data_IF_042699041835
#
_entry.id   IF_042699041835
#
_cell.length_a   1.000
_cell.length_b   1.000
_cell.length_c   1.000
_cell.angle_alpha   90.00
_cell.angle_beta   90.00
_cell.angle_gamma   90.00
#
_symmetry.space_group_name_H-M   'P 1'
#
loop_
_entity.id
_entity.type
_entity.pdbx_description
1 polymer ?
#
# COMPACT_ATOMS: atom_id res chain seq x y z
N UNK A 1 11.12 -6.28 -42.44
CA UNK A 1 11.01 -4.90 -42.46
C UNK A 1 11.19 -4.09 -41.04
N UNK A 2 11.92 -3.57 -41.32
CA UNK A 2 12.01 -2.58 -39.84
C UNK A 2 12.16 -1.21 -40.23
N UNK A 3 11.26 -0.84 -39.31
CA UNK A 3 10.85 0.70 -39.32
C UNK A 3 11.41 1.23 -38.01
N UNK A 4 12.26 1.39 -37.99
CA UNK A 4 12.97 2.50 -37.07
C UNK A 4 12.45 3.78 -37.01
N UNK A 5 11.68 4.58 -35.74
CA UNK A 5 11.47 5.54 -35.78
C UNK A 5 12.50 6.41 -34.55
N UNK A 6 13.28 6.77 -35.08
CA UNK A 6 14.40 8.01 -34.59
C UNK A 6 13.78 9.47 -33.94
N UNK A 7 13.06 9.17 -32.57
CA UNK A 7 12.67 10.43 -32.41
C UNK A 7 13.54 11.70 -31.87
N UNK A 8 14.23 12.25 -32.43
CA UNK A 8 14.77 13.38 -32.23
C UNK A 8 14.36 14.13 -30.86
N UNK A 9 14.85 14.40 -29.94
CA UNK A 9 14.59 15.20 -28.85
C UNK A 9 15.53 16.17 -28.45
N UNK A 10 14.70 17.26 -29.11
CA UNK A 10 15.22 18.44 -29.09
C UNK A 10 15.72 19.09 -27.69
N UNK A 11 16.55 19.16 -27.09
CA UNK A 11 16.65 19.76 -25.63
C UNK A 11 16.96 21.28 -25.45
N UNK A 12 15.73 21.80 -25.28
CA UNK A 12 15.86 23.35 -25.01
C UNK A 12 16.51 23.74 -23.73
N UNK A 13 17.81 24.08 -23.37
CA UNK A 13 18.14 24.04 -21.91
C UNK A 13 17.56 25.43 -22.11
N UNK A 14 16.70 26.12 -21.20
CA UNK A 14 16.23 27.30 -20.69
C UNK A 14 16.82 27.39 -19.18
N UNK A 15 18.47 27.81 -18.55
CA UNK A 15 18.93 28.30 -17.94
C UNK A 15 18.53 29.76 -17.47
N UNK A 16 17.12 29.66 -16.45
CA UNK A 16 17.24 31.08 -15.56
C UNK A 16 17.40 30.74 -14.53
N UNK A 17 18.56 31.59 -14.77
CA UNK A 17 19.29 32.10 -13.41
C UNK A 17 18.20 32.79 -12.67
N UNK A 18 17.46 32.64 -11.21
CA UNK A 18 16.92 33.37 -10.39
C UNK A 18 17.75 33.55 -9.22
N UNK A 19 18.32 34.67 -8.99
CA UNK A 19 18.92 34.79 -8.01
C UNK A 19 18.29 35.29 -6.55
N UNK A 20 18.34 34.13 -6.16
CA UNK A 20 16.78 33.81 -4.73
C UNK A 20 17.21 34.96 -3.93
N UNK A 21 16.33 36.21 -3.50
CA UNK A 21 16.86 36.43 -2.51
C UNK A 21 16.40 35.90 -0.94
N UNK A 22 17.57 35.37 -0.40
CA UNK A 22 18.23 34.55 0.72
C UNK A 22 17.06 35.79 1.92
N UNK A 23 16.13 35.48 1.73
CA UNK A 23 14.99 35.58 3.14
C UNK A 23 15.72 34.83 4.53
N UNK A 24 16.14 35.02 4.93
CA UNK A 24 16.63 34.25 6.25
C UNK A 24 15.14 34.47 7.58
N UNK A 25 14.51 33.77 7.22
CA UNK A 25 13.55 33.33 7.70
C UNK A 25 13.43 32.19 8.63
N UNK A 26 14.10 32.11 9.08
CA UNK A 26 13.77 30.82 10.49
C UNK A 26 13.36 30.85 10.77
N UNK A 27 11.96 30.95 10.79
CA UNK A 27 11.11 30.58 11.34
C UNK A 27 10.55 28.99 11.32
N UNK A 28 11.12 28.33 12.40
CA UNK A 28 10.88 27.44 12.74
C UNK A 28 9.91 26.47 13.00
N UNK A 29 8.85 26.25 11.72
CA UNK A 29 7.36 25.64 11.81
C UNK A 29 6.91 24.76 12.82
N UNK A 30 6.42 25.23 13.77
CA UNK A 30 6.43 24.20 14.49
C UNK A 30 5.84 22.78 13.63
N UNK A 31 6.74 21.74 14.03
CA UNK A 31 6.60 20.71 13.67
C UNK A 31 5.46 20.04 13.71
N UNK A 32 4.65 20.36 12.64
CA UNK A 32 3.01 19.20 12.82
C UNK A 32 2.97 18.08 12.93
N UNK A 33 3.21 17.32 13.93
CA UNK A 33 3.15 16.32 13.88
C UNK A 33 1.49 15.60 14.35
N UNK A 34 0.77 16.87 13.66
CA UNK A 34 -0.76 15.93 13.37
C UNK A 34 -0.90 15.82 11.81
N UNK A 35 -0.30 16.57 11.40
CA UNK A 35 -0.59 15.90 9.97
C UNK A 35 0.17 14.49 9.59
N UNK A 36 1.06 14.13 10.98
CA UNK A 36 1.40 13.00 10.12
C UNK A 36 0.66 11.50 10.81
N UNK A 37 0.30 11.86 11.82
CA UNK A 37 -0.82 11.24 12.55
C UNK A 37 -2.43 10.98 11.97
N UNK A 38 -2.77 12.38 11.04
CA UNK A 38 -3.76 12.36 10.16
C UNK A 38 -3.54 11.25 9.11
N UNK A 39 -2.54 11.42 8.28
CA UNK A 39 -1.79 10.69 7.15
C UNK A 39 -1.71 8.97 7.56
N UNK A 40 -1.44 8.85 8.62
CA UNK A 40 -1.30 7.70 9.66
C UNK A 40 -2.67 6.86 9.53
N UNK A 41 -3.82 7.70 9.83
CA UNK A 41 -5.00 6.77 9.96
C UNK A 41 -5.68 6.79 8.93
N UNK A 42 -5.59 8.04 7.75
CA UNK A 42 -5.71 7.61 6.39
C UNK A 42 -5.48 6.62 5.62
N UNK A 43 -3.87 6.07 5.97
CA UNK A 43 -3.63 4.98 5.76
C UNK A 43 -4.53 4.04 5.72
N UNK A 44 -4.36 3.81 7.16
CA UNK A 44 -4.84 2.61 7.98
C UNK A 44 -6.57 2.34 7.19
N UNK A 45 -7.12 3.17 6.92
CA UNK A 45 -8.47 2.68 6.56
C UNK A 45 -8.55 2.66 4.81
N UNK A 46 -7.38 3.39 4.13
CA UNK A 46 -7.62 2.77 2.83
C UNK A 46 -6.82 1.08 2.99
N UNK A 47 -6.89 0.61 3.75
CA UNK A 47 -6.10 -0.87 3.74
C UNK A 47 -6.94 -2.01 4.61
N UNK A 48 -8.42 -1.18 4.82
CA UNK A 48 -9.39 -2.20 5.51
C UNK A 48 -9.67 -2.83 4.89
N UNK A 49 -9.97 -4.03 4.71
CA UNK A 49 -11.03 -4.74 3.88
C UNK A 49 -11.83 -5.73 4.81
N UNK A 50 -13.15 -5.47 3.95
CA UNK A 50 -14.22 -5.88 4.88
C UNK A 50 -14.42 -7.11 4.74
N UNK A 51 -14.08 -8.39 5.64
CA UNK A 51 -14.92 -9.38 5.84
C UNK A 51 -16.18 -9.90 6.10
N UNK A 52 -17.38 -9.53 4.79
CA UNK A 52 -18.90 -9.88 4.58
C UNK A 52 -19.49 -10.93 5.37
N UNK A 53 -18.80 -12.44 5.53
CA UNK A 53 -19.07 -13.67 6.27
C UNK A 53 -18.80 -13.36 7.86
N UNK A 54 -18.18 -12.45 8.66
CA UNK A 54 -17.67 -12.46 9.62
C UNK A 54 -18.35 -11.30 10.12
N UNK A 55 -18.81 -10.37 9.12
CA UNK A 55 -18.80 -8.61 9.63
C UNK A 55 -17.81 -8.03 9.88
N UNK A 56 -16.65 -8.27 9.93
CA UNK A 56 -15.32 -7.62 10.73
C UNK A 56 -14.31 -6.74 9.51
N UNK A 57 -13.87 -5.85 10.11
CA UNK A 57 -12.85 -5.12 9.42
C UNK A 57 -10.93 -5.79 9.62
N UNK A 58 -10.80 -6.16 8.87
CA UNK A 58 -9.20 -6.22 8.85
C UNK A 58 -8.16 -5.18 8.16
N UNK A 59 -7.44 -5.18 9.06
CA UNK A 59 -6.09 -4.27 8.14
C UNK A 59 -5.52 -5.33 7.47
N UNK A 60 -5.35 -4.54 5.93
CA UNK A 60 -4.49 -5.57 5.20
C UNK A 60 -2.92 -4.74 5.20
N UNK A 61 -2.25 -5.01 5.87
CA UNK A 61 -0.90 -4.66 6.17
C UNK A 61 0.21 -6.01 5.51
N UNK A 62 1.09 -5.94 5.51
CA UNK A 62 2.30 -7.18 5.29
C UNK A 62 2.20 -8.35 6.11
N UNK A 63 1.53 -7.92 7.62
CA UNK A 63 1.26 -8.91 7.95
C UNK A 63 0.33 -10.15 7.65
N UNK A 64 -0.70 -9.19 7.25
CA UNK A 64 -1.98 -10.00 6.43
C UNK A 64 -1.83 -10.49 5.05
N UNK A 65 -0.81 -10.29 4.32
CA UNK A 65 -0.58 -10.49 3.06
C UNK A 65 0.03 -11.82 3.47
N UNK A 66 1.41 -11.60 4.25
CA UNK A 66 1.95 -12.99 4.70
C UNK A 66 1.03 -14.17 4.93
N UNK A 67 0.30 -13.93 5.54
CA UNK A 67 -0.41 -14.68 6.00
C UNK A 67 -1.56 -15.78 4.80
N UNK A 68 -2.02 -14.60 3.49
CA UNK A 68 -2.59 -14.76 2.86
C UNK A 68 -1.69 -15.41 1.99
N UNK A 69 -0.31 -15.39 1.68
CA UNK A 69 0.56 -16.12 0.94
C UNK A 69 0.38 -17.21 1.29
N UNK A 70 0.59 -17.61 2.31
CA UNK A 70 0.65 -18.69 3.33
C UNK A 70 -0.62 -19.91 3.21
N UNK A 71 -1.74 -19.09 2.89
CA UNK A 71 -2.80 -19.75 2.76
C UNK A 71 -2.77 -20.08 1.66
N UNK A 72 -2.50 -19.58 0.74
CA UNK A 72 -2.10 -19.83 -0.65
C UNK A 72 -1.21 -21.12 -1.05
N UNK A 73 -0.35 -21.01 -0.35
CA UNK A 73 1.26 -21.99 -0.68
C UNK A 73 0.97 -23.61 0.01
N UNK A 74 -0.21 -23.21 1.31
CA UNK A 74 -0.72 -25.10 1.92
C UNK A 74 -1.79 -25.41 0.57
N UNK A 75 -2.32 -24.70 -0.32
CA UNK A 75 -3.46 -24.97 -1.49
C UNK A 75 -2.64 -25.26 -2.50
N UNK A 76 -1.55 -25.17 -3.05
CA UNK A 76 -0.95 -25.01 -4.22
C UNK A 76 -1.55 -23.97 -4.72
N UNK A 77 -1.67 -22.87 -4.61
CA UNK A 77 -2.67 -21.80 -5.30
C UNK A 77 -1.72 -20.91 -5.85
N UNK A 78 -1.68 -20.25 -7.43
CA UNK A 78 -1.00 -19.05 -7.19
C UNK A 78 -1.48 -17.52 -6.94
N UNK A 79 -0.77 -16.88 -6.38
CA UNK A 79 -0.95 -15.54 -5.68
C UNK A 79 -1.71 -14.71 -6.56
N UNK A 80 -2.92 -14.52 -6.25
CA UNK A 80 -3.96 -13.18 -6.72
C UNK A 80 -4.72 -12.66 -5.45
N UNK A 81 -4.53 -11.13 -5.90
CA UNK A 81 -5.28 -10.35 -5.02
C UNK A 81 -6.44 -11.30 -3.96
N UNK A 82 -6.86 -11.20 -3.17
CA UNK A 82 -8.20 -11.36 -2.47
C UNK A 82 -9.45 -10.51 -2.92
N UNK A 83 -9.56 -9.42 -3.93
CA UNK A 83 -10.55 -8.87 -3.82
C UNK A 83 -10.82 -9.23 -5.38
N UNK A 84 -9.73 -9.89 -6.09
CA UNK A 84 -9.94 -10.65 -7.42
C UNK A 84 -10.11 -12.15 -7.19
N UNK A 85 -10.34 -12.56 -6.28
CA UNK A 85 -10.82 -14.09 -5.48
C UNK A 85 -12.53 -14.07 -5.90
N UNK A 86 -12.72 -14.93 -6.36
CA UNK A 86 -14.40 -15.47 -5.93
C UNK A 86 -14.31 -15.52 -4.83
N UNK A 87 -15.79 -15.06 -4.86
CA UNK A 87 -16.75 -15.05 -3.41
C UNK A 87 -16.70 -16.41 -2.59
N UNK A 88 -16.41 -17.16 -3.40
CA UNK A 88 -16.42 -18.73 -2.32
C UNK A 88 -15.08 -18.92 -1.70
N UNK A 89 -13.98 -18.46 -2.59
CA UNK A 89 -12.30 -18.40 -2.34
C UNK A 89 -12.18 -17.33 -1.10
N UNK A 90 -12.47 -16.33 -1.06
CA UNK A 90 -13.10 -15.17 -0.40
C UNK A 90 -13.39 -15.72 1.14
N UNK A 91 -14.16 -16.26 1.41
CA UNK A 91 -14.97 -17.13 2.18
C UNK A 91 -14.18 -18.07 2.96
N UNK A 92 -13.72 -19.18 2.20
CA UNK A 92 -12.38 -20.10 2.70
C UNK A 92 -11.42 -19.31 3.49
N UNK A 93 -10.57 -18.25 3.00
CA UNK A 93 -10.13 -17.30 3.47
C UNK A 93 -10.07 -16.76 4.41
N UNK A 94 -11.33 -16.22 4.73
CA UNK A 94 -11.43 -15.53 5.64
C UNK A 94 -11.43 -16.94 7.11
N UNK A 95 -12.20 -17.55 6.89
CA UNK A 95 -12.79 -18.91 7.50
C UNK A 95 -11.31 -19.41 8.28
N UNK A 96 -10.42 -20.11 7.29
CA UNK A 96 -8.91 -20.16 7.79
C UNK A 96 -8.13 -18.96 8.64
N UNK A 97 -8.84 -17.77 7.90
CA UNK A 97 -7.99 -16.83 8.89
C UNK A 97 -8.34 -16.48 10.45
N UNK A 98 -9.79 -16.68 10.49
CA UNK A 98 -10.46 -16.79 11.74
C UNK A 98 -10.30 -17.97 12.95
N UNK A 99 -9.51 -19.01 12.00
CA UNK A 99 -9.30 -20.32 12.86
C UNK A 99 -7.65 -20.41 13.06
N UNK A 100 -6.76 -19.37 12.58
CA UNK A 100 -5.26 -19.16 12.54
C UNK A 100 -5.10 -17.61 12.63
N UNK A 101 -5.81 -17.17 14.13
CA UNK A 101 -5.47 -15.56 14.47
C UNK A 101 -3.64 -16.04 14.77
N UNK A 102 -3.12 -14.66 14.75
CA UNK A 102 -2.01 -14.39 14.46
C UNK A 102 -1.40 -14.78 16.22
N UNK A 103 -0.16 -15.83 16.22
CA UNK A 103 -0.05 -16.15 17.84
C UNK A 103 0.83 -14.74 18.02
N UNK A 104 0.52 -13.79 18.77
CA UNK A 104 1.46 -12.62 18.65
C UNK A 104 1.75 -13.42 20.04
N UNK A 105 3.19 -13.78 19.82
CA UNK A 105 4.15 -14.70 20.70
C UNK A 105 4.36 -12.98 21.22
N UNK A 106 3.41 -12.60 22.22
CA UNK A 106 3.87 -11.66 23.22
C UNK A 106 5.55 -11.84 23.97
N UNK A 107 6.40 -11.37 23.11
CA UNK A 107 7.62 -10.73 24.07
C UNK A 107 7.68 -9.00 23.93
#
# INVERSE_FOLDING_TARGET
MNRAHQYLFSSLVLTAALAAPSAMNAASKPQDNGRQEENRRDDRDHNRVYDRYHKDYHNWDDHEDHAYRGYLQERHRDYRPLAEQRQRDQKSYWNWRHSHPDHDNGR
#
